data_IF_602669491594
#
_entry.id   IF_602669491594
#
_cell.length_a   1.000
_cell.length_b   1.000
_cell.length_c   1.000
_cell.angle_alpha   90.00
_cell.angle_beta   90.00
_cell.angle_gamma   90.00
#
_symmetry.space_group_name_H-M   'P 1'
#
loop_
_entity.id
_entity.type
_entity.pdbx_description
1 polymer ?
#
# COMPACT_ATOMS: atom_id res chain seq x y z
N UNK A 1 0.64 13.57 6.70
CA UNK A 1 -0.04 13.36 5.37
C UNK A 1 -1.33 13.98 5.18
N UNK A 2 -1.63 15.09 4.19
CA UNK A 2 -2.66 15.82 4.28
C UNK A 2 -4.34 14.75 3.37
N UNK A 3 -4.38 13.69 4.28
CA UNK A 3 -5.68 13.33 3.44
C UNK A 3 -7.26 13.99 3.32
N UNK A 4 -7.42 14.85 4.26
CA UNK A 4 -8.60 15.96 4.02
C UNK A 4 -8.29 16.44 2.94
N UNK A 5 -7.52 16.95 1.91
CA UNK A 5 -7.61 17.42 1.21
C UNK A 5 -7.63 16.65 -0.24
N UNK A 6 -7.51 15.08 -0.09
CA UNK A 6 -7.59 14.31 -1.21
C UNK A 6 -9.38 13.61 -0.85
N UNK A 7 -10.26 14.16 0.12
CA UNK A 7 -11.42 13.90 0.29
C UNK A 7 -12.09 14.79 -0.34
N UNK A 8 -11.68 16.17 -0.51
CA UNK A 8 -12.45 16.81 -1.74
C UNK A 8 -12.16 16.46 -3.16
N UNK A 9 -10.60 15.78 -3.73
CA UNK A 9 -10.71 15.59 -4.71
C UNK A 9 -11.45 14.18 -5.16
N UNK A 10 -11.06 13.35 -4.19
CA UNK A 10 -12.16 11.77 -4.13
C UNK A 10 -13.39 11.76 -4.32
N UNK A 11 -13.79 12.96 -3.58
CA UNK A 11 -15.30 13.03 -3.77
C UNK A 11 -16.21 13.34 -4.91
N UNK A 12 -15.45 14.35 -5.50
CA UNK A 12 -15.95 15.33 -6.76
C UNK A 12 -15.26 14.34 -7.90
N UNK A 13 -14.41 13.37 -8.01
CA UNK A 13 -13.79 12.37 -8.99
C UNK A 13 -14.51 11.40 -9.00
N UNK A 14 -15.33 10.81 -7.71
CA UNK A 14 -16.49 9.81 -7.94
C UNK A 14 -18.08 10.12 -7.99
N UNK A 15 -18.17 11.33 -7.81
CA UNK A 15 -19.52 12.19 -8.50
C UNK A 15 -19.38 12.05 -9.90
N UNK A 16 -17.63 12.29 -10.66
CA UNK A 16 -17.94 12.52 -12.19
C UNK A 16 -17.67 10.98 -12.79
N UNK A 17 -17.07 9.81 -12.17
CA UNK A 17 -16.88 8.51 -12.62
C UNK A 17 -18.69 8.00 -12.65
N UNK A 18 -19.44 8.13 -11.65
CA UNK A 18 -20.47 7.81 -11.41
C UNK A 18 -21.39 8.41 -12.68
N UNK A 19 -21.43 9.44 -13.16
CA UNK A 19 -21.72 9.97 -14.42
C UNK A 19 -21.09 9.45 -15.79
N UNK A 20 -20.14 8.75 -15.97
CA UNK A 20 -19.68 8.40 -16.96
C UNK A 20 -20.64 7.74 -18.19
N UNK A 21 -20.39 7.74 -19.52
CA UNK A 21 -20.99 7.15 -20.49
C UNK A 21 -20.92 5.76 -20.34
N UNK A 22 -22.00 4.94 -20.61
CA UNK A 22 -21.74 3.46 -20.99
C UNK A 22 -21.03 3.05 -21.41
N UNK A 23 -20.66 3.49 -22.47
CA UNK A 23 -19.39 3.07 -23.30
C UNK A 23 -18.09 3.43 -22.77
N UNK A 24 -17.96 4.37 -22.09
CA UNK A 24 -16.68 4.23 -20.96
C UNK A 24 -16.63 3.29 -19.75
N UNK A 25 -17.37 3.37 -19.57
CA UNK A 25 -17.66 2.11 -18.35
C UNK A 25 -17.50 0.54 -18.80
N UNK A 26 -17.80 0.47 -19.86
CA UNK A 26 -17.82 -0.55 -20.48
C UNK A 26 -16.08 -1.19 -20.70
N UNK A 27 -15.56 -0.13 -21.40
CA UNK A 27 -14.17 -0.22 -21.71
C UNK A 27 -13.37 -0.32 -20.40
N UNK A 28 -13.38 0.52 -19.02
CA UNK A 28 -13.10 0.46 -17.97
C UNK A 28 -13.39 -0.89 -17.57
N UNK A 29 -14.66 -1.53 -17.44
CA UNK A 29 -14.81 -3.11 -17.24
C UNK A 29 -14.10 -4.11 -17.85
N UNK A 30 -13.52 -3.67 -19.31
CA UNK A 30 -12.79 -4.70 -19.86
C UNK A 30 -11.43 -4.32 -19.70
N UNK A 31 -10.70 -3.46 -18.79
CA UNK A 31 -9.45 -2.99 -18.43
C UNK A 31 -8.43 -2.48 -19.63
N UNK A 32 -9.78 -1.47 -20.19
CA UNK A 32 -9.15 -0.48 -21.11
C UNK A 32 -7.88 0.62 -20.90
N UNK A 33 -8.04 0.92 -19.62
CA UNK A 33 -7.20 1.56 -18.54
C UNK A 33 -6.22 1.13 -17.94
N UNK A 34 -5.95 -0.45 -18.12
CA UNK A 34 -4.58 -0.73 -17.42
C UNK A 34 -4.07 -1.15 -18.37
N UNK A 35 -2.86 -2.01 -18.03
CA UNK A 35 -2.20 -3.17 -18.90
C UNK A 35 -1.82 -4.05 -18.43
N UNK A 36 -1.88 -5.60 -18.76
CA UNK A 36 -1.40 -6.96 -18.03
C UNK A 36 0.05 -7.31 -19.34
N UNK A 37 0.44 -7.49 -18.65
CA UNK A 37 2.21 -8.43 -19.44
C UNK A 37 1.77 -9.66 -19.52
N UNK A 38 1.55 -10.19 -18.33
CA UNK A 38 1.48 -11.64 -18.04
C UNK A 38 -0.37 -12.24 -17.51
N UNK A 39 0.13 -13.11 -17.78
CA UNK A 39 -1.85 -14.10 -16.91
C UNK A 39 -1.47 -13.92 -15.79
N UNK A 40 -2.87 -13.49 -14.81
CA UNK A 40 -2.82 -13.35 -13.54
C UNK A 40 -4.04 -12.58 -13.14
N UNK A 41 -3.96 -12.65 -11.40
CA UNK A 41 -4.74 -11.62 -10.85
C UNK A 41 -3.90 -10.32 -10.32
N UNK A 42 -4.17 -9.31 -10.34
CA UNK A 42 -3.42 -8.07 -9.48
C UNK A 42 -2.30 -7.96 -9.89
N UNK A 43 -2.04 -7.85 -11.33
CA UNK A 43 -0.67 -7.70 -12.10
C UNK A 43 -1.05 -6.88 -13.08
N UNK A 44 -2.41 -6.05 -13.30
CA UNK A 44 -2.27 -4.85 -14.30
C UNK A 44 -1.77 -4.19 -13.35
N UNK A 45 -0.78 -2.78 -14.49
CA UNK A 45 -0.52 -1.62 -14.55
C UNK A 45 -0.92 -0.20 -15.12
N UNK A 46 -0.60 0.79 -14.68
CA UNK A 46 -1.01 2.15 -15.62
C UNK A 46 -0.28 1.51 -16.93
N UNK A 47 -0.60 2.22 -18.06
CA UNK A 47 -0.17 2.31 -19.56
C UNK A 47 1.34 3.04 -19.81
N UNK A 48 1.20 4.02 -18.70
CA UNK A 48 2.64 4.59 -18.63
C UNK A 48 3.55 4.02 -17.53
N UNK A 49 3.22 3.29 -16.71
CA UNK A 49 3.90 2.08 -15.81
C UNK A 49 4.91 0.83 -16.64
N UNK A 50 3.60 0.88 -17.28
CA UNK A 50 4.02 -0.85 -18.58
C UNK A 50 5.33 0.22 -19.41
N UNK A 51 4.86 0.72 -20.47
CA UNK A 51 5.61 2.00 -20.97
C UNK A 51 7.02 1.88 -20.52
N UNK A 52 6.81 2.34 -19.18
CA UNK A 52 8.14 2.19 -18.61
C UNK A 52 9.06 1.11 -18.29
N UNK A 53 8.07 0.17 -17.74
CA UNK A 53 8.59 -1.25 -17.04
C UNK A 53 9.29 -2.20 -18.56
N UNK A 54 8.41 -1.54 -19.75
CA UNK A 54 8.82 -2.42 -21.46
C UNK A 54 10.02 -1.12 -22.12
N UNK A 55 9.50 -0.50 -22.48
CA UNK A 55 10.60 0.21 -23.68
C UNK A 55 11.14 1.05 -23.29
N UNK A 56 10.97 1.76 -21.89
CA UNK A 56 11.82 2.61 -21.33
C UNK A 56 13.07 2.04 -20.33
N UNK A 57 12.86 1.23 -19.73
CA UNK A 57 13.90 0.23 -18.94
C UNK A 57 14.97 0.04 -19.48
N UNK A 58 14.76 0.10 -20.83
CA UNK A 58 16.17 -0.39 -21.75
C UNK A 58 17.20 1.59 -21.66
N UNK A 59 16.41 2.41 -21.96
CA UNK A 59 16.68 3.29 -22.46
C UNK A 59 17.44 3.84 -21.39
N UNK A 60 17.04 4.00 -20.07
CA UNK A 60 17.53 4.10 -18.35
C UNK A 60 18.94 3.39 -18.47
N UNK A 61 19.76 2.44 -19.55
CA UNK A 61 21.13 2.08 -18.78
C UNK A 61 22.22 2.32 -19.76
N UNK A 62 23.66 2.32 -19.27
CA UNK A 62 24.77 2.49 -19.62
C UNK A 62 25.00 1.79 -21.31
N UNK A 63 25.28 2.91 -22.09
CA UNK A 63 24.53 2.62 -23.69
C UNK A 63 23.76 3.12 -24.19
N UNK A 64 21.94 3.02 -23.33
CA UNK A 64 20.94 4.02 -23.37
C UNK A 64 20.82 5.22 -23.83
N UNK A 65 19.91 6.23 -23.97
CA UNK A 65 19.63 7.08 -23.88
C UNK A 65 20.34 8.00 -22.75
N UNK A 66 20.96 7.49 -21.82
CA UNK A 66 21.30 8.52 -20.97
C UNK A 66 23.07 8.45 -21.61
N UNK A 67 23.47 9.78 -22.04
CA UNK A 67 24.47 10.11 -22.45
C UNK A 67 24.77 10.46 -24.37
N UNK A 68 23.17 10.07 -25.04
CA UNK A 68 23.33 9.57 -26.37
C UNK A 68 22.62 11.30 -26.82
N UNK A 69 21.90 11.82 -25.94
CA UNK A 69 21.10 12.96 -25.80
C UNK A 69 21.64 13.63 -26.38
N UNK A 70 22.64 14.51 -26.85
CA UNK A 70 23.34 15.60 -27.36
C UNK A 70 23.61 15.59 -29.19
N UNK A 71 23.01 14.17 -29.63
CA UNK A 71 23.09 13.69 -31.26
C UNK A 71 21.58 13.88 -31.21
N UNK A 72 21.10 14.36 -32.02
CA UNK A 72 20.13 14.65 -32.51
C UNK A 72 19.44 12.73 -33.70
N UNK A 73 20.68 12.71 -34.62
CA UNK A 73 20.67 11.75 -35.18
C UNK A 73 21.03 10.21 -34.40
N UNK A 74 21.93 10.37 -34.19
CA UNK A 74 22.19 9.69 -33.09
C UNK A 74 20.78 9.01 -32.01
N UNK A 75 20.02 9.56 -32.10
CA UNK A 75 18.84 9.17 -30.60
C UNK A 75 18.04 8.91 -31.64
N UNK A 76 18.14 9.52 -32.87
CA UNK A 76 16.73 9.10 -34.05
C UNK A 76 17.03 7.92 -34.22
N UNK A 77 18.38 7.36 -34.48
CA UNK A 77 18.64 5.81 -35.17
C UNK A 77 18.15 4.89 -34.09
N UNK A 78 18.75 5.55 -33.03
CA UNK A 78 18.84 4.87 -31.36
C UNK A 78 17.15 4.38 -31.11
N UNK A 79 16.37 5.25 -31.13
CA UNK A 79 14.80 5.39 -31.21
C UNK A 79 14.09 4.42 -32.19
N UNK A 80 15.11 4.05 -33.24
CA UNK A 80 13.85 3.78 -34.65
C UNK A 80 14.59 2.24 -34.52
N UNK A 81 15.85 1.51 -34.08
CA UNK A 81 16.56 0.27 -34.21
C UNK A 81 16.37 -0.15 -33.17
N UNK A 82 16.99 -0.23 -32.05
CA UNK A 82 16.93 -0.22 -30.49
C UNK A 82 15.68 -1.23 -30.34
N UNK A 83 13.85 -0.77 -30.72
CA UNK A 83 13.24 -2.31 -30.25
C UNK A 83 13.10 -3.43 -30.69
N UNK A 84 14.05 -2.76 -32.11
CA UNK A 84 13.84 -4.26 -33.30
C UNK A 84 15.28 -5.22 -32.65
N UNK A 85 16.21 -4.35 -32.27
CA UNK A 85 17.39 -4.81 -31.73
C UNK A 85 17.41 -6.10 -30.27
N UNK A 86 16.19 -4.88 -29.43
CA UNK A 86 15.94 -5.91 -28.01
C UNK A 86 15.12 -7.05 -28.38
N UNK A 87 14.11 -6.90 -29.56
CA UNK A 87 13.29 -8.20 -29.23
C UNK A 87 14.20 -9.18 -30.03
N UNK A 88 15.16 -8.79 -30.94
CA UNK A 88 15.87 -10.26 -31.73
C UNK A 88 16.67 -10.53 -30.27
N UNK A 89 17.28 -9.62 -29.74
CA UNK A 89 18.06 -9.93 -28.57
C UNK A 89 16.89 -10.86 -27.46
N UNK A 90 15.94 -10.76 -27.09
CA UNK A 90 15.03 -11.29 -26.28
C UNK A 90 14.45 -12.94 -26.95
N UNK A 91 14.46 -12.73 -28.07
CA UNK A 91 14.32 -14.14 -28.55
C UNK A 91 15.17 -14.92 -28.94
N UNK A 92 16.70 -14.31 -28.97
CA UNK A 92 17.78 -15.30 -29.09
C UNK A 92 18.55 -15.74 -27.66
N UNK A 93 18.29 -14.56 -27.06
CA UNK A 93 18.48 -15.37 -25.24
C UNK A 93 17.70 -16.21 -25.04
N UNK A 94 16.08 -16.31 -25.00
CA UNK A 94 15.11 -17.23 -25.21
C UNK A 94 15.82 -18.53 -25.74
N UNK A 95 16.03 -18.07 -27.24
CA UNK A 95 15.96 -19.60 -27.82
C UNK A 95 17.12 -20.17 -27.80
N UNK A 96 18.35 -19.46 -27.23
CA UNK A 96 19.80 -20.57 -26.23
C UNK A 96 19.18 -20.95 -24.99
N UNK A 97 17.90 -20.92 -24.60
CA UNK A 97 18.17 -20.85 -23.03
C UNK A 97 19.50 -19.88 -21.92
N UNK A 98 19.48 -18.64 -22.41
CA UNK A 98 20.63 -17.69 -21.81
C UNK A 98 19.44 -17.62 -21.27
N UNK A 99 19.00 -18.08 -20.01
CA UNK A 99 19.10 -17.15 -18.87
C UNK A 99 19.75 -15.98 -18.64
N UNK A 100 19.04 -15.06 -18.90
CA UNK A 100 20.34 -13.82 -18.35
C UNK A 100 20.12 -14.17 -16.79
N UNK A 101 21.32 -14.72 -16.95
CA UNK A 101 21.50 -14.68 -15.08
C UNK A 101 21.55 -13.52 -13.97
N UNK A 102 20.31 -13.35 -13.49
CA UNK A 102 19.90 -12.56 -12.55
C UNK A 102 20.22 -13.53 -11.12
N UNK A 103 20.22 -14.93 -11.77
CA UNK A 103 21.01 -15.66 -10.43
C UNK A 103 21.77 -15.53 -9.97
N UNK A 104 22.87 -14.89 -10.59
CA UNK A 104 24.46 -14.52 -9.63
C UNK A 104 23.95 -14.04 -8.38
N UNK A 105 22.67 -13.10 -8.25
CA UNK A 105 22.29 -12.51 -6.98
C UNK A 105 21.75 -13.09 -6.39
N UNK A 106 20.81 -13.86 -6.68
CA UNK A 106 20.39 -15.15 -5.84
C UNK A 106 21.23 -16.11 -5.08
N UNK A 107 22.51 -16.85 -5.21
CA UNK A 107 22.90 -17.29 -4.59
C UNK A 107 23.98 -16.67 -3.59
N UNK A 108 24.25 -15.03 -3.26
CA UNK A 108 24.22 -14.38 -2.63
C UNK A 108 23.07 -13.63 -1.79
N UNK A 109 22.07 -13.17 -1.83
CA UNK A 109 20.98 -13.03 -1.21
C UNK A 109 21.02 -13.24 0.59
N UNK A 110 21.54 -12.54 1.37
CA UNK A 110 21.43 -12.25 2.21
C UNK A 110 20.25 -13.01 3.13
N UNK A 111 19.39 -12.97 2.61
CA UNK A 111 17.80 -13.62 2.86
C UNK A 111 18.03 -15.19 3.26
N UNK A 112 18.68 -15.90 2.27
CA UNK A 112 18.99 -17.09 2.59
C UNK A 112 20.24 -17.83 3.43
N UNK A 113 20.86 -17.00 4.02
CA UNK A 113 21.46 -17.20 4.81
C UNK A 113 21.20 -18.03 6.50
N UNK A 114 21.42 -19.33 6.60
CA UNK A 114 20.81 -20.00 7.95
C UNK A 114 20.66 -19.06 8.87
N UNK A 115 21.18 -18.13 9.63
CA UNK A 115 20.72 -16.99 9.97
C UNK A 115 19.47 -16.10 10.39
N UNK A 116 19.16 -15.72 9.14
CA UNK A 116 18.06 -15.32 8.62
C UNK A 116 16.82 -16.54 8.57
N UNK A 117 17.18 -17.15 8.48
CA UNK A 117 16.10 -18.82 7.65
C UNK A 117 15.55 -19.08 9.43
N UNK A 118 16.51 -19.00 10.19
CA UNK A 118 16.14 -19.55 11.81
C UNK A 118 15.56 -18.66 12.64
N UNK A 119 16.37 -17.19 12.04
CA UNK A 119 15.34 -15.99 12.75
C UNK A 119 14.07 -15.70 12.47
N UNK A 120 13.58 -15.99 10.88
CA UNK A 120 12.37 -16.40 10.45
C UNK A 120 11.18 -17.45 11.17
N UNK A 121 11.77 -18.81 11.08
CA UNK A 121 11.29 -19.42 12.10
C UNK A 121 10.76 -19.01 13.34
N UNK A 122 11.90 -18.73 14.28
CA UNK A 122 11.17 -18.22 14.92
C UNK A 122 10.25 -17.13 15.39
N UNK A 123 10.85 -16.22 14.73
CA UNK A 123 9.53 -15.11 14.44
C UNK A 123 7.84 -15.78 14.08
N UNK A 124 8.39 -16.85 12.87
CA UNK A 124 6.62 -17.40 12.73
C UNK A 124 6.21 -18.06 14.29
N UNK A 125 6.96 -18.81 14.93
CA UNK A 125 6.76 -19.68 15.93
C UNK A 125 5.74 -18.55 16.93
N UNK A 126 7.17 -17.02 16.92
CA UNK A 126 6.08 -16.13 18.23
C UNK A 126 5.12 -16.05 17.39
N UNK A 127 4.68 -15.62 16.22
CA UNK A 127 3.43 -15.17 15.50
C UNK A 127 2.13 -16.17 15.94
N UNK A 128 2.58 -17.63 15.76
CA UNK A 128 1.80 -18.67 16.05
C UNK A 128 1.04 -18.51 17.31
N UNK A 129 2.61 -18.30 18.04
CA UNK A 129 1.77 -18.18 19.50
C UNK A 129 1.07 -16.87 20.03
N UNK A 130 1.67 -16.26 19.48
CA UNK A 130 0.45 -14.65 19.61
C UNK A 130 -0.80 -14.88 19.71
N UNK A 131 -1.34 -15.21 17.84
CA UNK A 131 -2.16 -15.60 17.47
C UNK A 131 -3.17 -16.92 18.55
N UNK A 132 -2.58 -17.69 18.25
CA UNK A 132 -3.39 -18.61 19.39
C UNK A 132 -4.19 -18.03 20.91
N UNK A 133 -2.86 -17.21 21.24
CA UNK A 133 -3.49 -16.69 22.87
C UNK A 133 -4.08 -15.50 22.40
N UNK A 134 -4.57 -15.21 21.95
CA UNK A 134 -5.31 -13.87 20.98
C UNK A 134 -6.05 -14.16 19.90
N UNK A 135 -6.41 -15.44 20.18
CA UNK A 135 -7.45 -15.62 19.02
C UNK A 135 -8.57 -14.84 18.40
N UNK A 136 -8.39 -14.30 17.27
CA UNK A 136 -9.66 -13.07 17.25
C UNK A 136 -10.71 -14.01 16.39
N UNK A 137 -10.81 -15.54 16.68
CA UNK A 137 -12.49 -16.47 16.06
C UNK A 137 -12.40 -17.09 17.45
N UNK A 138 -12.25 -16.57 18.92
CA UNK A 138 -12.61 -17.59 20.18
C UNK A 138 -13.90 -16.93 19.91
N UNK A 139 -15.03 -17.95 19.68
CA UNK A 139 -16.72 -18.39 19.99
C UNK A 139 -17.17 -17.74 21.24
N UNK A 140 -16.43 -17.26 21.86
CA UNK A 140 -16.64 -16.91 23.63
C UNK A 140 -17.16 -15.57 23.38
N UNK A 141 -18.79 -15.43 23.74
CA UNK A 141 -19.66 -14.41 23.38
C UNK A 141 -19.59 -13.19 23.62
N UNK A 142 -18.56 -13.05 24.48
CA UNK A 142 -17.76 -11.80 25.22
C UNK A 142 -16.53 -11.53 25.33
N UNK A 143 -16.03 -11.46 23.66
CA UNK A 143 -14.47 -11.13 23.70
C UNK A 143 -14.99 -9.46 23.66
N UNK A 144 -14.07 -9.08 24.56
CA UNK A 144 -13.90 -7.48 24.16
C UNK A 144 -13.36 -7.01 22.88
N UNK A 145 -12.97 -6.14 22.62
CA UNK A 145 -12.43 -5.61 21.60
C UNK A 145 -10.71 -5.42 21.86
N UNK A 146 -10.43 -5.86 21.16
CA UNK A 146 -8.80 -5.74 21.24
C UNK A 146 -7.23 -5.43 20.23
N UNK A 147 -6.52 -4.89 20.40
CA UNK A 147 -5.32 -4.31 19.68
C UNK A 147 -4.60 -5.46 19.47
N UNK A 148 -4.50 -5.70 17.98
CA UNK A 148 -3.57 -7.10 17.95
C UNK A 148 -2.36 -6.66 17.76
N UNK A 149 -1.85 -5.53 17.77
CA UNK A 149 -0.35 -5.20 18.00
C UNK A 149 0.33 -5.63 19.26
N UNK A 150 -0.60 -4.59 19.90
CA UNK A 150 -0.75 -4.24 21.73
C UNK A 150 -1.38 -5.03 22.70
N UNK A 151 -1.88 -5.98 22.22
CA UNK A 151 -2.65 -7.29 22.68
C UNK A 151 -3.66 -6.20 24.20
N UNK A 152 -3.85 -4.88 24.05
CA UNK A 152 -4.12 -3.93 25.15
C UNK A 152 -6.11 -4.14 24.61
N UNK A 153 -6.97 -4.23 25.37
CA UNK A 153 -8.53 -4.10 25.67
C UNK A 153 -8.88 -2.59 25.27
N UNK A 154 -9.76 -2.23 24.54
CA UNK A 154 -10.69 -0.81 23.83
C UNK A 154 -11.46 -0.63 25.08
N UNK A 155 -11.24 1.05 25.74
CA UNK A 155 -12.18 1.72 26.50
C UNK A 155 -13.66 1.52 25.42
N UNK A 156 -14.90 1.21 26.47
CA UNK A 156 -15.83 1.41 26.16
C UNK A 156 -16.21 2.60 25.38
N UNK A 157 -15.70 4.10 24.84
CA UNK A 157 -16.40 4.95 23.99
C UNK A 157 -15.20 4.45 22.40
N UNK A 158 -14.10 4.15 23.02
CA UNK A 158 -13.14 3.41 21.45
C UNK A 158 -14.28 2.24 21.14
N UNK A 159 -14.55 1.23 21.70
CA UNK A 159 -15.86 -0.07 21.14
C UNK A 159 -16.77 1.01 20.75
N UNK A 160 -17.31 1.53 21.16
CA UNK A 160 -18.71 2.03 20.39
C UNK A 160 -18.14 2.67 19.11
N UNK A 161 -16.97 3.74 19.34
CA UNK A 161 -16.75 4.28 18.61
C UNK A 161 -16.31 3.22 16.84
N UNK A 162 -15.08 2.47 17.16
CA UNK A 162 -14.76 1.39 16.18
C UNK A 162 -16.21 0.12 15.68
N UNK A 163 -16.93 -0.16 16.55
CA UNK A 163 -17.99 -1.08 16.22
C UNK A 163 -18.48 -0.44 15.04
N UNK A 164 -18.88 1.26 15.26
CA UNK A 164 -20.04 2.22 14.33
C UNK A 164 -19.18 2.52 13.36
N UNK A 165 -17.96 2.39 13.57
CA UNK A 165 -16.93 2.97 12.53
C UNK A 165 -17.54 3.73 10.97
N UNK A 166 -18.09 2.93 10.10
CA UNK A 166 -18.60 3.22 9.04
C UNK A 166 -19.33 3.96 8.99
N UNK A 167 -20.91 4.05 9.80
CA UNK A 167 -22.15 4.90 9.97
C UNK A 167 -22.08 5.95 10.41
N UNK A 168 -20.57 6.11 11.57
CA UNK A 168 -19.97 7.39 11.51
C UNK A 168 -19.11 8.13 10.18
N UNK A 169 -18.63 7.46 9.67
CA UNK A 169 -18.15 7.59 8.70
C UNK A 169 -19.47 8.13 6.91
N UNK A 170 -20.45 7.32 7.38
CA UNK A 170 -21.21 7.72 5.97
C UNK A 170 -22.13 8.90 6.38
N UNK A 171 -22.07 9.55 7.90
CA UNK A 171 -22.85 10.25 8.45
C UNK A 171 -22.02 11.73 8.17
N UNK A 172 -20.76 11.52 8.19
CA UNK A 172 -20.15 12.51 8.01
C UNK A 172 -19.23 13.29 6.44
N UNK A 173 -19.74 11.93 5.56
CA UNK A 173 -19.34 11.96 4.40
C UNK A 173 -20.96 12.59 3.91
N UNK A 174 -22.15 12.32 4.09
CA UNK A 174 -23.60 12.82 3.65
C UNK A 174 -23.83 14.06 4.14
N UNK A 175 -23.15 14.43 5.31
CA UNK A 175 -23.36 16.03 5.94
C UNK A 175 -22.22 16.97 5.34
N UNK A 176 -21.14 16.39 4.25
CA UNK A 176 -20.18 17.07 3.66
C UNK A 176 -20.69 16.99 2.25
N UNK A 177 -21.20 15.93 1.79
CA UNK A 177 -21.89 16.44 0.49
C UNK A 177 -23.04 17.53 0.41
N UNK A 178 -23.90 17.23 1.19
CA UNK A 178 -25.10 17.81 1.27
C UNK A 178 -24.52 19.62 1.74
N UNK A 179 -23.38 20.05 2.34
CA UNK A 179 -23.15 21.05 2.61
C UNK A 179 -22.58 21.47 1.17
N UNK A 180 -21.80 20.85 0.43
CA UNK A 180 -20.98 21.21 -0.62
C UNK A 180 -21.36 21.45 -1.97
N UNK A 181 -22.44 20.26 -2.13
CA UNK A 181 -22.93 19.68 -3.61
C UNK A 181 -24.66 20.31 -3.62
N UNK A 182 -25.21 19.86 -2.58
CA UNK A 182 -26.83 19.93 -2.48
C UNK A 182 -26.71 21.41 -2.15
N UNK A 183 -26.53 21.57 -0.97
CA UNK A 183 -27.11 23.05 -0.38
C UNK A 183 -26.54 24.20 -0.73
N UNK A 184 -24.99 23.77 -1.17
CA UNK A 184 -23.86 25.08 -1.69
C UNK A 184 -23.82 26.35 -0.87
N UNK A 185 -23.91 25.84 0.33
CA UNK A 185 -23.60 26.81 1.63
C UNK A 185 -22.26 26.83 1.87
N UNK A 186 -21.34 26.25 1.40
CA UNK A 186 -20.27 26.14 1.80
C UNK A 186 -19.06 26.06 0.44
N UNK A 187 -18.42 26.27 0.21
CA UNK A 187 -17.17 26.04 -1.28
C UNK A 187 -16.16 25.08 -0.84
N UNK A 188 -16.38 24.23 -2.07
CA UNK A 188 -15.41 22.83 -2.59
C UNK A 188 -14.28 23.00 -1.46
N UNK A 189 -13.48 24.39 -1.71
CA UNK A 189 -12.31 24.54 -1.18
C UNK A 189 -12.03 25.15 -0.09
N UNK A 190 -13.17 25.44 1.00
CA UNK A 190 -13.10 25.88 2.28
C UNK A 190 -12.35 24.88 3.49
N UNK A 191 -11.93 25.22 4.15
CA UNK A 191 -10.98 24.00 5.38
C UNK A 191 -12.05 23.29 5.86
N UNK A 192 -11.67 21.49 5.57
CA UNK A 192 -12.34 20.49 6.61
C UNK A 192 -11.89 20.14 7.86
N UNK A 193 -12.96 20.31 9.00
CA UNK A 193 -12.14 20.16 10.27
C UNK A 193 -12.44 18.57 10.28
N UNK A 194 -10.76 18.37 10.86
CA UNK A 194 -10.49 17.08 11.48
C UNK A 194 -11.12 16.49 12.12
N UNK A 195 -11.66 15.56 11.71
CA UNK A 195 -12.45 14.39 13.26
C UNK A 195 -11.76 13.51 13.51
N UNK A 196 -11.62 13.57 15.00
CA UNK A 196 -10.70 12.70 15.50
C UNK A 196 -11.73 11.83 15.81
N UNK A 197 -11.52 10.31 15.95
CA UNK A 197 -12.08 9.11 16.19
C UNK A 197 -11.74 9.06 17.56
N UNK A 198 -12.21 8.51 18.47
CA UNK A 198 -11.82 7.48 19.52
C UNK A 198 -11.08 6.40 19.36
N UNK A 199 -9.99 5.86 19.62
CA UNK A 199 -9.36 4.43 19.50
C UNK A 199 -8.44 4.17 20.56
N UNK A 200 -7.48 3.19 20.62
CA UNK A 200 -6.61 2.49 21.23
C UNK A 200 -5.51 3.36 21.58
N UNK A 201 -5.31 4.56 20.82
CA UNK A 201 -3.92 5.51 21.26
C UNK A 201 -4.56 6.58 22.09
N UNK A 202 -6.46 7.40 21.48
CA UNK A 202 -6.26 8.03 22.56
C UNK A 202 -6.41 8.29 23.89
N UNK A 203 -7.16 6.60 24.52
CA UNK A 203 -7.17 5.92 25.88
C UNK A 203 -5.99 5.97 26.28
N UNK A 204 -4.73 5.90 25.86
CA UNK A 204 -3.67 5.78 25.93
C UNK A 204 -2.70 6.93 26.73
N UNK A 205 -3.34 8.19 25.65
CA UNK A 205 -2.77 9.59 26.01
C UNK A 205 -3.55 10.26 27.32
N UNK A 206 -4.76 9.88 27.61
CA UNK A 206 -5.25 10.19 29.27
C UNK A 206 -4.64 9.57 29.86
N UNK A 207 -4.36 8.04 30.00
CA UNK A 207 -3.45 7.60 30.98
C UNK A 207 -2.28 8.45 30.98
N UNK A 208 -2.06 8.74 30.49
CA UNK A 208 -0.23 9.77 30.51
C UNK A 208 -0.55 11.15 31.16
N UNK A 209 -1.76 11.59 31.44
CA UNK A 209 -1.78 12.87 31.64
C UNK A 209 -2.73 13.15 33.32
N UNK A 210 -2.71 11.54 33.67
CA UNK A 210 -3.33 11.54 35.13
C UNK A 210 -2.28 10.42 35.76
N UNK A 211 -1.81 10.66 36.99
CA UNK A 211 -0.71 9.48 38.12
C UNK A 211 0.90 9.07 37.78
N UNK A 212 1.82 9.94 38.11
CA UNK A 212 2.61 9.78 38.47
C UNK A 212 2.85 8.33 39.48
N UNK A 213 3.94 7.46 39.18
CA UNK A 213 3.69 6.34 40.10
C UNK A 213 2.94 5.18 40.32
N UNK A 214 3.26 4.21 39.25
CA UNK A 214 3.65 2.55 40.19
C UNK A 214 3.75 1.73 38.92
N UNK A 215 4.61 0.73 39.23
CA UNK A 215 6.11 -0.11 38.64
C UNK A 215 5.31 -0.29 36.94
N UNK A 216 5.75 -0.70 35.79
CA UNK A 216 5.45 -1.28 34.37
C UNK A 216 5.88 -2.83 34.45
N UNK A 217 5.48 -3.77 34.49
CA UNK A 217 6.10 -5.05 34.19
C UNK A 217 6.53 -5.09 33.46
N UNK A 218 8.17 -6.12 33.51
CA UNK A 218 9.10 -6.40 32.50
C UNK A 218 8.58 -7.16 31.27
N UNK A 219 8.10 -6.65 30.34
CA UNK A 219 7.58 -6.99 29.56
C UNK A 219 8.43 -6.44 27.81
N UNK A 220 8.74 -5.17 27.88
CA UNK A 220 9.17 -4.48 27.18
C UNK A 220 10.84 -4.88 26.54
N UNK A 221 11.19 -6.14 26.36
CA UNK A 221 12.19 -6.41 25.79
C UNK A 221 11.38 -7.42 24.64
N UNK A 222 10.41 -7.87 24.49
CA UNK A 222 10.22 -9.25 22.99
C UNK A 222 9.41 -8.19 22.39
N UNK A 223 8.61 -7.14 22.51
CA UNK A 223 7.86 -6.30 21.32
C UNK A 223 9.08 -5.09 20.96
N UNK A 224 10.13 -5.22 21.62
CA UNK A 224 10.99 -3.95 20.75
C UNK A 224 11.44 -4.98 19.46
N UNK A 225 11.25 -6.15 19.59
CA UNK A 225 11.98 -7.52 18.36
C UNK A 225 11.18 -7.23 17.43
N UNK A 226 9.92 -7.01 17.40
CA UNK A 226 8.84 -6.73 16.45
C UNK A 226 9.30 -5.12 15.31
N UNK A 227 9.40 -4.33 16.21
CA UNK A 227 9.86 -3.12 15.62
C UNK A 227 11.44 -3.18 14.85
N UNK A 228 12.37 -4.03 15.01
CA UNK A 228 13.51 -4.30 14.38
C UNK A 228 13.72 -4.95 12.97
N UNK A 229 12.28 -5.95 13.02
CA UNK A 229 12.32 -6.62 11.70
C UNK A 229 10.94 -6.40 10.80
N UNK A 230 10.21 -5.39 11.00
CA UNK A 230 9.80 -4.95 9.89
C UNK A 230 10.00 -3.65 9.16
N UNK A 231 11.15 -2.96 9.56
CA UNK A 231 11.97 -1.80 8.77
C UNK A 231 13.38 -2.45 8.87
N UNK A 232 13.23 -2.72 7.38
CA UNK A 232 14.93 -3.20 6.56
C UNK A 232 14.39 -3.11 5.06
N UNK A 233 14.39 -2.22 4.31
CA UNK A 233 14.22 -2.40 3.08
C UNK A 233 15.71 -2.09 2.90
#
# INVERSE_FOLDING_TARGET
MNHTNYIRGVTLYLQDMIKLPLEVVYDMKKGMVSIKRTEGKFNAVSPDLALEQSQNRFSAVTGGLIGITKNEEAMRRWLLLYPFKNSIHEAFSSYLEIQVDTTSDINYHNEWTQSRINKDEKDIQNIIKYIIACNPHNDNANCALRNIYTGELAEESSVQCLLNIQENGEALLRTYENERFVLKSKKLYDPIKKHTFSNFVTSSEKQNKSTTSNKKLQDATDISLIQKNIFVG
#
